data_IF_949131594451
#
_entry.id   IF_949131594451
#
_cell.length_a   1.000
_cell.length_b   1.000
_cell.length_c   1.000
_cell.angle_alpha   90.00
_cell.angle_beta   90.00
_cell.angle_gamma   90.00
#
_symmetry.space_group_name_H-M   'P 1'
#
loop_
_entity.id
_entity.type
_entity.pdbx_description
1 polymer ?
#
# COMPACT_ATOMS: atom_id res chain seq x y z
N UNK A 1 20.24 -18.44 11.68
CA UNK A 1 19.32 -17.04 12.47
C UNK A 1 17.95 -17.31 12.58
N UNK A 2 17.23 -17.04 13.71
CA UNK A 2 15.64 -17.17 14.15
C UNK A 2 15.97 -15.34 14.53
N UNK A 3 15.38 -14.48 13.12
CA UNK A 3 15.53 -13.28 13.72
C UNK A 3 15.13 -13.15 15.06
N UNK A 4 15.47 -11.42 15.55
CA UNK A 4 14.45 -11.32 16.82
C UNK A 4 13.19 -10.92 16.90
N UNK A 5 12.55 -10.16 15.77
CA UNK A 5 11.16 -10.09 15.45
C UNK A 5 10.88 -11.11 14.22
N UNK A 6 10.55 -11.93 14.27
CA UNK A 6 9.64 -12.78 12.90
C UNK A 6 8.25 -11.92 12.20
N UNK A 7 7.83 -11.40 13.11
CA UNK A 7 6.62 -10.33 12.99
C UNK A 7 6.98 -9.38 11.62
N UNK A 8 7.86 -8.74 12.41
CA UNK A 8 8.68 -7.55 11.51
C UNK A 8 9.26 -7.66 10.42
N UNK A 9 9.84 -8.87 10.27
CA UNK A 9 10.50 -9.16 9.18
C UNK A 9 9.38 -9.46 7.61
N UNK A 10 8.51 -10.04 8.10
CA UNK A 10 7.50 -10.98 7.08
C UNK A 10 7.16 -9.53 6.55
N UNK A 11 6.64 -8.57 7.60
CA UNK A 11 5.46 -7.75 7.24
C UNK A 11 6.46 -6.28 6.24
N UNK A 12 7.78 -6.02 6.78
CA UNK A 12 8.23 -5.92 5.98
C UNK A 12 8.56 -6.20 4.44
N UNK A 13 9.06 -7.28 4.27
CA UNK A 13 9.35 -8.40 3.28
C UNK A 13 8.07 -8.54 2.21
N UNK A 14 6.81 -8.55 3.00
CA UNK A 14 5.15 -8.26 2.21
C UNK A 14 4.93 -6.69 1.74
N UNK A 15 5.61 -5.39 2.45
CA UNK A 15 5.49 -4.54 2.36
C UNK A 15 6.43 -3.55 1.27
N UNK A 16 7.87 -4.43 1.23
CA UNK A 16 8.83 -4.13 -0.02
C UNK A 16 8.51 -4.62 -1.21
N UNK A 17 7.22 -5.82 -1.37
CA UNK A 17 6.41 -6.61 -2.46
C UNK A 17 5.90 -5.93 -2.98
N UNK A 18 4.79 -5.15 -2.03
CA UNK A 18 3.72 -4.00 -2.57
C UNK A 18 4.13 -2.83 -2.61
N UNK A 19 5.46 -2.46 -2.20
CA UNK A 19 5.68 -1.22 -2.31
C UNK A 19 6.36 -1.20 -4.22
N UNK A 20 7.27 -2.38 -4.70
CA UNK A 20 7.93 -2.12 -5.82
C UNK A 20 6.70 -2.82 -6.84
N UNK A 21 5.38 -3.42 -6.57
CA UNK A 21 4.64 -4.14 -7.53
C UNK A 21 3.40 -3.47 -7.70
N UNK A 22 3.42 -2.60 -6.52
CA UNK A 22 1.35 -1.90 -6.15
C UNK A 22 0.94 -3.68 -6.00
N UNK A 23 -0.43 -3.06 -5.74
CA UNK A 23 -1.54 -3.88 -4.76
C UNK A 23 -1.89 -4.38 -6.28
N UNK A 24 -0.97 -4.22 -7.65
CA UNK A 24 -1.53 -5.01 -8.97
C UNK A 24 -1.39 -6.81 -8.78
N UNK A 25 -0.19 -6.64 -7.78
CA UNK A 25 0.11 -7.70 -7.85
C UNK A 25 0.14 -8.52 -6.73
N UNK A 26 -1.51 -8.64 -6.15
CA UNK A 26 -1.83 -9.47 -4.89
C UNK A 26 -1.37 -11.00 -5.35
N UNK A 27 -1.52 -11.28 -6.01
CA UNK A 27 -0.88 -13.11 -6.33
C UNK A 27 0.23 -13.70 -5.96
N UNK A 28 1.36 -12.02 -5.97
CA UNK A 28 2.56 -12.22 -6.03
C UNK A 28 2.64 -12.61 -4.34
N UNK A 29 1.67 -11.50 -3.78
CA UNK A 29 1.81 -11.56 -2.43
C UNK A 29 1.43 -12.48 -2.06
N UNK A 30 0.12 -13.14 -2.13
CA UNK A 30 -0.40 -14.31 -1.91
C UNK A 30 0.52 -15.94 -2.07
N UNK A 31 1.27 -15.65 -2.89
CA UNK A 31 2.49 -16.98 -3.25
C UNK A 31 3.33 -16.60 -1.89
N UNK A 32 3.98 -15.25 -1.78
CA UNK A 32 4.49 -15.03 -0.50
C UNK A 32 4.19 -16.03 0.18
N UNK A 33 2.83 -15.28 1.08
CA UNK A 33 2.37 -15.76 2.24
C UNK A 33 2.16 -17.29 2.34
N UNK A 34 1.74 -18.06 1.45
CA UNK A 34 1.63 -19.44 1.34
C UNK A 34 2.78 -19.92 1.34
N UNK A 35 3.75 -19.05 0.88
CA UNK A 35 5.43 -19.86 0.47
C UNK A 35 5.81 -19.88 2.22
N UNK A 36 5.59 -18.70 3.30
CA UNK A 36 5.99 -18.29 4.31
C UNK A 36 5.15 -19.31 5.77
N UNK A 37 4.22 -19.86 5.45
CA UNK A 37 2.88 -20.50 5.97
C UNK A 37 3.69 -22.44 5.80
N UNK A 38 3.90 -22.79 4.39
CA UNK A 38 4.18 -23.99 4.21
C UNK A 38 5.72 -24.16 4.64
N UNK A 39 6.98 -22.69 4.95
CA UNK A 39 8.06 -23.38 5.29
C UNK A 39 8.19 -22.94 6.60
N UNK A 40 7.04 -22.36 7.50
CA UNK A 40 7.57 -22.13 8.81
C UNK A 40 6.47 -23.13 9.28
N UNK A 41 6.64 -23.41 10.93
CA UNK A 41 6.14 -24.04 11.99
C UNK A 41 4.79 -23.09 12.57
N UNK A 42 4.15 -24.16 12.77
CA UNK A 42 2.63 -23.51 13.17
C UNK A 42 3.00 -22.22 14.78
N UNK A 43 3.88 -22.48 14.91
CA UNK A 43 4.07 -21.32 15.66
C UNK A 43 4.28 -20.22 15.26
N UNK A 44 5.39 -20.17 14.00
CA UNK A 44 5.52 -18.63 13.31
C UNK A 44 4.35 -18.36 12.60
N UNK A 45 3.09 -19.41 11.83
CA UNK A 45 1.91 -19.01 11.32
C UNK A 45 1.14 -17.77 11.96
N UNK A 46 0.93 -17.52 12.89
CA UNK A 46 0.35 -16.70 14.07
C UNK A 46 1.23 -14.94 13.31
N UNK A 47 2.41 -15.22 13.46
CA UNK A 47 3.15 -13.73 13.13
C UNK A 47 3.02 -13.49 11.61
N UNK A 48 3.03 -14.46 11.31
CA UNK A 48 3.03 -14.38 9.27
C UNK A 48 1.47 -13.72 9.31
N UNK A 49 0.41 -14.56 9.29
CA UNK A 49 -0.85 -14.01 9.33
C UNK A 49 -1.13 -12.57 10.01
N UNK A 50 -0.55 -12.53 11.34
CA UNK A 50 -0.67 -11.05 11.97
C UNK A 50 0.06 -10.18 11.61
N UNK A 51 1.00 -10.29 10.37
CA UNK A 51 2.13 -9.27 9.70
C UNK A 51 1.16 -8.87 8.47
N UNK A 52 0.46 -9.69 7.89
CA UNK A 52 -0.46 -10.10 6.53
C UNK A 52 -1.52 -8.91 6.88
N UNK A 53 -2.33 -9.33 7.69
CA UNK A 53 -3.81 -8.77 8.64
C UNK A 53 -3.48 -7.15 9.10
N UNK A 54 -1.96 -6.96 9.20
CA UNK A 54 -1.90 -5.35 9.83
C UNK A 54 -1.63 -4.97 8.01
N UNK A 55 -1.03 -5.25 7.50
CA UNK A 55 -0.50 -4.76 6.07
C UNK A 55 -1.93 -4.53 5.28
N UNK A 56 -3.15 -4.80 5.12
CA UNK A 56 -4.19 -5.14 4.78
C UNK A 56 -4.88 -4.04 5.02
N UNK A 57 -4.98 -3.78 6.87
CA UNK A 57 -5.67 -2.39 6.95
C UNK A 57 -5.05 -1.32 7.04
N UNK A 58 -3.49 -1.64 7.09
CA UNK A 58 -2.75 -0.09 6.70
C UNK A 58 -3.16 0.08 5.07
N UNK A 59 -3.55 -0.71 4.00
CA UNK A 59 -3.61 -0.26 2.47
C UNK A 59 -4.92 -0.13 2.99
N UNK A 60 -6.18 -0.51 3.75
CA UNK A 60 -7.37 -0.40 3.44
C UNK A 60 -7.45 1.06 4.00
N UNK A 61 -6.75 1.61 5.20
CA UNK A 61 -7.01 3.19 5.26
C UNK A 61 -6.55 4.06 4.41
N UNK A 62 -7.80 4.79 4.06
CA UNK A 62 -7.41 5.85 3.24
C UNK A 62 -6.83 6.91 4.00
N UNK A 63 -5.55 7.71 3.13
CA UNK A 63 -4.58 8.58 3.39
C UNK A 63 -5.94 9.70 4.05
N UNK A 64 -5.68 10.38 5.69
CA UNK A 64 -5.75 11.27 6.45
C UNK A 64 -6.05 12.39 5.13
N UNK A 65 -7.68 12.84 5.61
CA UNK A 65 -8.18 14.40 4.83
C UNK A 65 -6.66 15.05 4.63
N UNK A 66 -6.13 15.93 3.84
CA UNK A 66 -4.85 17.00 3.99
C UNK A 66 -5.23 17.81 4.97
N UNK A 67 -4.80 18.06 6.19
CA UNK A 67 -5.18 19.00 6.96
C UNK A 67 -5.28 20.72 6.24
N UNK A 68 -6.43 21.43 6.75
CA UNK A 68 -6.26 22.59 5.58
C UNK A 68 -5.41 23.62 6.49
N UNK A 69 -4.32 23.24 5.99
CA UNK A 69 -3.04 23.82 6.34
C UNK A 69 -3.21 25.41 5.35
N UNK A 70 -4.52 26.06 5.47
CA UNK A 70 -4.02 27.46 4.63
C UNK A 70 -2.83 28.29 4.59
N UNK A 71 -1.69 28.10 3.74
CA UNK A 71 -0.86 29.38 3.54
C UNK A 71 -0.57 29.31 1.85
N UNK A 72 -0.32 30.81 1.24
CA UNK A 72 -0.45 31.39 0.45
C UNK A 72 0.50 31.03 -0.37
N UNK A 73 0.52 31.10 -1.73
CA UNK A 73 1.46 31.70 -2.90
C UNK A 73 2.60 30.73 -3.50
N UNK A 74 2.61 30.17 -4.83
CA UNK A 74 2.57 30.82 -5.64
C UNK A 74 2.55 29.90 -7.19
N UNK A 75 2.12 30.11 -8.16
CA UNK A 75 1.98 30.29 -9.55
C UNK A 75 3.20 28.64 -10.04
N UNK A 76 2.73 27.61 -10.58
CA UNK A 76 3.46 27.00 -11.56
C UNK A 76 1.94 25.99 -12.04
N UNK A 77 1.95 26.37 -13.58
CA UNK A 77 0.73 25.41 -14.28
C UNK A 77 0.66 24.08 -14.10
N UNK A 78 -0.40 23.43 -13.90
CA UNK A 78 -0.69 22.36 -14.31
C UNK A 78 -1.76 22.34 -14.94
N UNK A 79 -1.87 21.59 -16.14
CA UNK A 79 -2.77 21.18 -17.21
C UNK A 79 -3.58 20.69 -16.72
N UNK A 80 -5.45 20.83 -16.23
CA UNK A 80 -5.49 20.41 -16.48
C UNK A 80 -7.08 20.30 -17.29
N UNK A 81 -7.00 19.27 -18.27
CA UNK A 81 -7.76 19.38 -19.66
C UNK A 81 -9.57 18.88 -19.14
N UNK A 82 -10.10 20.14 -18.59
CA UNK A 82 -11.73 20.29 -18.80
C UNK A 82 -12.03 21.30 -19.10
N UNK A 83 -12.95 21.20 -20.03
CA UNK A 83 -14.18 21.45 -21.08
C UNK A 83 -14.23 21.33 -22.34
N UNK A 84 -14.90 20.36 -22.60
CA UNK A 84 -15.87 19.88 -23.49
C UNK A 84 -17.30 20.90 -23.35
N UNK A 85 -17.18 21.48 -24.70
CA UNK A 85 -18.65 22.06 -24.91
C UNK A 85 -19.28 22.92 -24.02
N UNK A 86 -19.13 24.19 -24.63
CA UNK A 86 -20.49 25.23 -24.67
C UNK A 86 -20.49 26.28 -25.69
N UNK A 87 -21.49 25.81 -26.52
CA UNK A 87 -22.00 27.05 -27.68
C UNK A 87 -21.75 28.60 -28.07
N UNK A 88 -21.82 28.38 -29.26
CA UNK A 88 -22.20 29.90 -30.28
C UNK A 88 -21.33 31.06 -30.86
N UNK A 89 -20.95 30.89 -31.67
CA UNK A 89 -21.90 31.57 -32.78
C UNK A 89 -21.63 33.04 -32.69
N UNK A 90 -20.74 33.48 -33.59
CA UNK A 90 -20.76 34.85 -34.64
C UNK A 90 -19.53 34.98 -35.40
#
# INVERSE_FOLDING_TARGET
MESEDPYRDFRRSMEEMVAAHGLNDWERLEELLVWYLKVNGKKTHRFIAAAFVDLLVDLASPPPPPSSSSSSSNSFKIEAIIEEERSQSS
#
